data_IF_756711861639
#
_entry.id   IF_756711861639
#
_cell.length_a   1.000
_cell.length_b   1.000
_cell.length_c   1.000
_cell.angle_alpha   90.00
_cell.angle_beta   90.00
_cell.angle_gamma   90.00
#
_symmetry.space_group_name_H-M   'P 1'
#
loop_
_entity.id
_entity.type
_entity.pdbx_description
1 polymer ?
#
# COMPACT_ATOMS: atom_id res chain seq x y z
N UNK A 1 -13.14 -10.56 -17.75
CA UNK A 1 -14.93 -10.03 -18.67
C UNK A 1 -15.35 -11.71 -18.25
N UNK A 2 -14.62 -13.03 -18.12
CA UNK A 2 -14.86 -13.85 -17.69
C UNK A 2 -15.72 -13.56 -16.41
N UNK A 3 -14.79 -13.15 -15.48
CA UNK A 3 -15.29 -12.94 -13.60
C UNK A 3 -16.95 -12.36 -13.62
N UNK A 4 -16.98 -10.84 -14.19
CA UNK A 4 -17.82 -10.62 -14.39
C UNK A 4 -19.50 -11.71 -14.24
N UNK A 5 -19.22 -12.38 -15.54
CA UNK A 5 -20.33 -12.96 -16.04
C UNK A 5 -20.42 -14.20 -15.00
N UNK A 6 -19.61 -15.17 -14.13
CA UNK A 6 -19.52 -15.88 -13.41
C UNK A 6 -19.82 -15.29 -12.20
N UNK A 7 -20.21 -14.33 -11.92
CA UNK A 7 -20.47 -13.77 -10.66
C UNK A 7 -22.17 -13.01 -10.61
N UNK A 8 -22.55 -13.09 -12.28
CA UNK A 8 -23.89 -12.17 -12.84
C UNK A 8 -24.92 -12.11 -11.76
N UNK A 9 -25.28 -13.35 -10.96
CA UNK A 9 -26.13 -13.85 -9.72
C UNK A 9 -25.78 -12.60 -8.83
N UNK A 10 -24.82 -12.56 -8.30
CA UNK A 10 -24.46 -11.57 -7.11
C UNK A 10 -24.79 -9.94 -7.32
N UNK A 11 -24.22 -9.87 -8.62
CA UNK A 11 -23.70 -8.38 -8.57
C UNK A 11 -25.43 -7.66 -9.67
N UNK A 12 -26.15 -8.85 -10.10
CA UNK A 12 -27.55 -8.72 -10.07
C UNK A 12 -28.44 -8.09 -9.09
N UNK A 13 -28.61 -8.58 -7.94
CA UNK A 13 -29.04 -8.60 -6.78
C UNK A 13 -28.20 -7.65 -5.39
N UNK A 14 -27.40 -6.95 -5.91
CA UNK A 14 -26.44 -6.08 -5.22
C UNK A 14 -25.82 -4.84 -5.84
N UNK A 15 -25.77 -3.69 -5.53
CA UNK A 15 -25.07 -2.38 -5.93
C UNK A 15 -23.59 -3.03 -5.70
N UNK A 16 -22.48 -2.56 -6.50
CA UNK A 16 -21.25 -2.96 -6.61
C UNK A 16 -20.64 -2.15 -6.12
N UNK A 17 -19.69 -1.58 -4.90
CA UNK A 17 -18.71 -0.49 -5.20
C UNK A 17 -17.35 -0.97 -5.31
N UNK A 18 -16.72 0.03 -6.26
CA UNK A 18 -15.56 -0.32 -7.27
C UNK A 18 -14.74 0.77 -6.29
N UNK A 19 -13.78 0.65 -5.41
CA UNK A 19 -12.61 1.55 -4.86
C UNK A 19 -11.53 1.91 -5.77
N UNK A 20 -11.55 2.77 -6.20
CA UNK A 20 -10.05 2.94 -7.21
C UNK A 20 -10.02 4.40 -7.45
N UNK A 21 -8.75 4.85 -7.53
CA UNK A 21 -7.79 6.04 -7.69
C UNK A 21 -7.96 6.34 -9.14
N UNK A 22 -7.91 5.00 -10.06
CA UNK A 22 -7.91 5.53 -11.51
C UNK A 22 -9.67 5.85 -12.40
N UNK A 23 -9.38 6.82 -12.98
CA UNK A 23 -10.55 7.56 -13.35
C UNK A 23 -11.42 6.22 -14.21
N UNK A 24 -11.88 5.19 -13.96
CA UNK A 24 -12.23 4.19 -14.50
C UNK A 24 -13.83 4.41 -14.96
N UNK A 25 -14.59 5.68 -14.43
CA UNK A 25 -16.23 5.98 -14.48
C UNK A 25 -15.30 6.92 -16.01
N UNK A 26 -14.61 7.69 -15.93
CA UNK A 26 -14.56 8.40 -17.20
C UNK A 26 -13.94 7.53 -18.52
N UNK A 27 -12.94 6.68 -18.46
CA UNK A 27 -12.53 5.78 -19.26
C UNK A 27 -13.65 4.94 -19.87
N UNK A 28 -14.79 3.94 -19.08
CA UNK A 28 -15.46 3.09 -19.68
C UNK A 28 -16.93 4.36 -20.40
N UNK A 29 -16.67 5.67 -19.62
CA UNK A 29 -17.73 6.90 -20.70
C UNK A 29 -17.46 6.97 -21.50
N UNK A 30 -15.84 7.45 -22.11
CA UNK A 30 -15.43 7.75 -23.29
C UNK A 30 -14.54 6.52 -24.08
N UNK A 31 -15.08 5.19 -23.85
CA UNK A 31 -14.82 4.16 -24.68
C UNK A 31 -14.76 4.00 -26.04
N UNK A 32 -14.36 5.24 -26.75
CA UNK A 32 -14.08 5.42 -28.41
C UNK A 32 -12.60 4.94 -28.38
N UNK A 33 -11.62 4.84 -27.96
CA UNK A 33 -10.46 4.71 -28.10
C UNK A 33 -9.91 2.75 -28.34
N UNK A 34 -11.12 1.90 -27.90
CA UNK A 34 -10.79 0.21 -27.85
C UNK A 34 -11.95 -0.55 -27.68
N UNK A 35 -12.42 -0.86 -29.12
CA UNK A 35 -13.37 -2.29 -28.72
C UNK A 35 -13.83 -2.88 -28.09
N UNK A 36 -12.72 -3.55 -27.13
CA UNK A 36 -12.48 -3.91 -25.95
C UNK A 36 -12.68 -3.33 -24.78
N UNK A 37 -13.09 -1.91 -24.81
CA UNK A 37 -13.21 -1.30 -23.60
C UNK A 37 -14.37 -1.43 -23.64
N UNK A 38 -14.89 -0.74 -25.36
CA UNK A 38 -16.62 -0.56 -25.45
C UNK A 38 -16.97 -1.81 -24.92
N UNK A 39 -16.68 -3.30 -25.42
CA UNK A 39 -17.46 -4.55 -24.91
C UNK A 39 -17.79 -4.60 -23.41
N UNK A 40 -16.53 -4.27 -22.55
CA UNK A 40 -16.75 -4.31 -21.08
C UNK A 40 -17.48 -2.73 -20.42
N UNK A 41 -17.55 -1.65 -21.35
CA UNK A 41 -18.61 -1.06 -20.83
C UNK A 41 -20.22 -1.18 -20.42
N UNK A 42 -20.30 -1.65 -22.00
CA UNK A 42 -21.57 -2.71 -22.37
C UNK A 42 -22.32 -3.63 -21.07
N UNK A 43 -21.04 -4.74 -20.87
CA UNK A 43 -21.07 -5.69 -20.04
C UNK A 43 -21.34 -5.07 -18.78
N UNK A 44 -20.19 -3.91 -18.28
CA UNK A 44 -20.88 -3.38 -17.13
C UNK A 44 -21.89 -2.38 -16.85
N UNK A 45 -22.37 -2.71 -17.82
CA UNK A 45 -23.91 -1.05 -17.75
C UNK A 45 -24.79 -1.60 -17.52
N UNK A 46 -25.23 -3.24 -17.37
CA UNK A 46 -25.94 -3.66 -16.77
C UNK A 46 -26.24 -3.85 -15.21
N UNK A 47 -25.38 -3.39 -14.37
CA UNK A 47 -25.25 -3.61 -13.22
C UNK A 47 -24.94 -2.32 -12.51
N UNK A 48 -25.41 -1.78 -11.41
CA UNK A 48 -25.50 -0.91 -10.27
C UNK A 48 -24.10 -0.65 -9.51
N UNK A 49 -23.30 -0.16 -10.64
CA UNK A 49 -21.88 -0.26 -10.18
C UNK A 49 -21.79 1.75 -9.84
N UNK A 50 -21.08 1.26 -8.27
CA UNK A 50 -20.73 2.99 -7.74
C UNK A 50 -18.88 2.73 -7.56
N UNK A 51 -18.46 3.98 -8.07
CA UNK A 51 -16.85 4.18 -8.26
C UNK A 51 -16.79 4.95 -6.28
N UNK A 52 -16.06 4.91 -5.95
CA UNK A 52 -15.77 5.72 -5.14
C UNK A 52 -13.53 5.48 -4.63
N UNK A 53 -13.61 6.69 -4.67
CA UNK A 53 -12.16 7.37 -4.54
C UNK A 53 -11.97 5.70 -3.57
N UNK A 54 -10.27 5.01 -3.44
CA UNK A 54 -10.05 4.34 -2.51
C UNK A 54 -9.27 5.02 -1.44
N UNK A 55 -10.05 5.31 -0.18
CA UNK A 55 -9.02 5.69 0.97
C UNK A 55 -8.08 5.25 1.48
N UNK A 56 -6.89 5.26 1.88
CA UNK A 56 -5.78 5.35 1.81
C UNK A 56 -5.75 3.97 2.49
N UNK A 57 -5.26 2.89 1.91
CA UNK A 57 -5.02 1.12 2.87
C UNK A 57 -4.22 1.76 3.85
N UNK A 58 -4.91 1.55 4.97
CA UNK A 58 -3.86 2.12 6.39
C UNK A 58 -2.68 1.18 6.43
N UNK A 59 -1.70 1.54 6.07
CA UNK A 59 -0.04 0.95 6.17
C UNK A 59 0.12 0.17 7.02
N UNK A 60 -0.24 -0.01 8.24
CA UNK A 60 -0.87 -1.26 9.23
C UNK A 60 -1.09 -2.64 7.63
N UNK A 61 -2.07 -2.31 7.18
CA UNK A 61 -2.61 -4.00 6.57
C UNK A 61 -1.78 -3.93 5.38
N UNK A 62 -1.52 -3.55 4.56
CA UNK A 62 -0.31 -3.00 4.02
C UNK A 62 0.98 -3.86 4.37
N UNK A 63 1.64 -3.64 5.64
CA UNK A 63 2.82 -4.01 6.07
C UNK A 63 2.26 -5.20 6.98
N UNK A 64 0.89 -5.64 7.41
CA UNK A 64 0.64 -6.74 7.05
C UNK A 64 0.26 -8.32 6.58
N UNK A 65 -0.25 -7.52 5.35
CA UNK A 65 0.09 -8.52 4.07
C UNK A 65 1.45 -8.85 3.49
N UNK A 66 1.98 -7.81 3.57
CA UNK A 66 3.91 -7.87 3.66
C UNK A 66 4.34 -8.88 4.40
N UNK A 67 4.17 -8.71 5.45
CA UNK A 67 4.84 -9.92 6.43
C UNK A 67 4.09 -11.05 6.30
N UNK A 68 2.74 -11.36 5.68
CA UNK A 68 1.99 -12.55 5.09
C UNK A 68 2.74 -12.79 4.46
N UNK A 69 3.39 -12.43 3.54
CA UNK A 69 4.16 -12.42 1.51
C UNK A 69 5.18 -12.70 1.63
N UNK A 70 5.76 -11.89 2.74
CA UNK A 70 7.51 -12.61 3.10
C UNK A 70 7.67 -13.54 3.49
N UNK A 71 6.98 -13.74 4.58
CA UNK A 71 7.39 -15.05 5.17
C UNK A 71 6.90 -16.41 4.56
N UNK A 72 6.52 -16.40 3.06
CA UNK A 72 5.93 -17.74 2.64
C UNK A 72 7.13 -17.53 1.23
N UNK A 73 8.36 -16.79 1.29
CA UNK A 73 9.30 -17.02 0.02
C UNK A 73 10.41 -16.67 0.86
N UNK A 74 10.83 -17.86 1.83
CA UNK A 74 12.23 -17.80 2.51
C UNK A 74 13.28 -16.59 2.31
N UNK A 75 13.39 -15.22 3.17
CA UNK A 75 14.02 -14.11 3.10
C UNK A 75 15.42 -15.09 3.32
N UNK A 76 16.11 -14.61 2.08
CA UNK A 76 17.82 -15.08 1.37
C UNK A 76 18.46 -14.39 2.81
N UNK A 77 18.47 -14.25 4.32
CA UNK A 77 19.35 -13.60 4.71
C UNK A 77 19.10 -12.17 5.05
N UNK A 78 18.21 -11.34 3.91
CA UNK A 78 18.09 -10.12 4.73
C UNK A 78 16.96 -9.47 5.62
N UNK A 79 16.67 -8.82 5.70
CA UNK A 79 16.40 -7.94 6.94
C UNK A 79 15.71 -7.06 6.56
N UNK A 80 14.22 -7.15 6.90
CA UNK A 80 12.94 -6.57 6.53
C UNK A 80 12.72 -5.14 7.65
N UNK A 81 13.05 -4.17 6.80
CA UNK A 81 12.17 -2.48 7.70
C UNK A 81 11.24 -2.28 7.28
N UNK A 82 10.28 -2.13 7.96
CA UNK A 82 9.06 -1.50 7.72
C UNK A 82 8.94 0.13 8.32
N UNK A 83 8.27 1.00 7.90
CA UNK A 83 8.24 2.43 7.99
C UNK A 83 6.70 3.14 8.13
N UNK A 84 6.15 3.33 8.99
CA UNK A 84 5.22 4.45 9.22
C UNK A 84 5.13 5.68 9.61
N UNK A 85 5.08 6.67 9.07
CA UNK A 85 5.31 7.85 9.41
C UNK A 85 4.21 8.71 9.59
N UNK A 86 3.94 9.32 10.74
CA UNK A 86 2.77 10.68 11.04
C UNK A 86 3.43 11.49 11.55
N UNK A 87 2.90 12.96 10.95
CA UNK A 87 3.10 14.07 11.15
C UNK A 87 1.65 14.92 12.09
N UNK A 88 2.03 15.42 12.63
CA UNK A 88 0.85 16.45 13.78
C UNK A 88 1.39 17.69 13.36
N UNK A 89 0.48 18.73 13.71
CA UNK A 89 0.63 20.10 13.77
C UNK A 89 2.53 20.81 14.43
N UNK A 90 1.82 20.23 15.34
CA UNK A 90 3.11 20.27 16.50
C UNK A 90 4.54 19.26 16.56
N UNK A 91 4.34 18.57 16.19
CA UNK A 91 5.69 17.77 15.91
C UNK A 91 5.12 15.95 15.17
N UNK A 92 6.17 15.58 14.60
CA UNK A 92 6.07 14.20 13.89
C UNK A 92 6.92 13.23 14.57
N UNK A 93 6.09 11.84 14.22
CA UNK A 93 6.33 10.76 14.93
C UNK A 93 6.63 9.91 13.70
N UNK A 94 7.33 8.27 13.89
CA UNK A 94 7.23 7.70 13.26
C UNK A 94 7.18 5.97 13.63
N UNK A 95 6.83 5.11 13.09
CA UNK A 95 6.84 3.85 13.77
C UNK A 95 7.94 3.03 12.44
N UNK A 96 9.01 2.14 13.50
CA UNK A 96 10.02 1.33 12.40
C UNK A 96 9.94 0.22 12.98
N UNK A 97 9.56 -0.55 12.58
CA UNK A 97 10.15 -2.47 12.76
C UNK A 97 10.57 -2.58 11.59
N UNK A 98 12.27 -3.44 12.49
CA UNK A 98 12.90 -4.40 11.85
C UNK A 98 12.66 -5.83 11.87
N UNK A 99 13.01 -6.61 11.31
CA UNK A 99 12.39 -8.12 11.27
C UNK A 99 13.73 -9.04 10.71
N UNK A 100 14.24 -9.35 11.51
CA UNK A 100 15.70 -10.02 11.32
C UNK A 100 15.06 -11.39 10.75
N UNK A 101 16.36 -11.64 9.44
CA UNK A 101 16.41 -12.61 8.47
C UNK A 101 15.31 -14.28 9.68
N UNK A 102 15.51 -14.02 10.49
CA UNK A 102 15.91 -15.41 11.69
C UNK A 102 14.27 -15.15 12.57
N UNK A 103 13.65 -14.05 12.09
CA UNK A 103 12.40 -14.12 12.45
C UNK A 103 12.37 -13.26 13.65
N UNK A 104 13.54 -12.52 14.03
CA UNK A 104 13.40 -11.22 15.33
C UNK A 104 12.63 -9.87 15.07
N UNK A 105 11.97 -9.38 15.95
CA UNK A 105 11.11 -7.81 15.28
C UNK A 105 11.74 -7.13 16.45
N UNK A 106 12.17 -6.25 16.16
CA UNK A 106 12.85 -4.76 16.74
C UNK A 106 11.81 -3.87 16.21
N UNK A 107 10.79 -3.17 17.55
CA UNK A 107 10.03 -2.11 17.13
C UNK A 107 10.13 -0.61 17.90
N UNK A 108 10.84 0.65 17.01
CA UNK A 108 11.15 1.44 17.57
C UNK A 108 10.22 2.40 16.98
N UNK A 109 9.90 3.53 18.26
CA UNK A 109 9.05 4.89 18.36
C UNK A 109 9.54 5.88 18.24
N UNK A 110 10.29 6.68 16.98
CA UNK A 110 11.12 7.87 17.01
C UNK A 110 10.05 9.19 16.78
N UNK A 111 10.43 9.93 17.61
CA UNK A 111 9.96 11.06 18.13
C UNK A 111 10.79 12.78 17.35
N UNK A 112 10.22 13.27 16.20
CA UNK A 112 10.92 14.14 15.93
C UNK A 112 10.52 15.54 16.32
N UNK A 113 11.31 15.96 16.76
CA UNK A 113 10.92 17.58 17.66
C UNK A 113 10.59 18.62 16.66
N UNK A 114 10.37 17.87 15.30
CA UNK A 114 10.11 19.44 13.70
C UNK A 114 9.03 19.33 13.60
N UNK A 115 8.55 20.33 12.93
CA UNK A 115 7.51 20.51 12.22
C UNK A 115 7.64 20.21 10.91
N UNK A 116 7.59 19.03 10.81
CA UNK A 116 7.87 18.21 9.44
C UNK A 116 6.65 17.48 8.50
N UNK A 117 6.66 17.13 7.28
CA UNK A 117 5.65 17.09 6.84
C UNK A 117 5.67 15.45 6.99
N UNK A 118 4.37 14.34 7.08
CA UNK A 118 4.37 13.10 6.97
C UNK A 118 5.43 12.59 6.03
N UNK A 119 5.75 12.80 4.50
CA UNK A 119 6.69 12.37 3.97
C UNK A 119 8.13 12.68 4.20
N UNK A 120 8.38 13.96 5.63
CA UNK A 120 9.92 14.24 5.74
C UNK A 120 10.15 13.47 7.07
N UNK A 121 8.62 12.99 7.69
CA UNK A 121 8.68 12.24 9.16
C UNK A 121 9.17 10.52 8.60
N UNK A 122 9.04 10.30 7.42
CA UNK A 122 8.88 8.79 6.95
C UNK A 122 10.24 8.81 6.40
N UNK A 123 10.91 9.96 5.73
CA UNK A 123 12.07 9.91 5.63
C UNK A 123 13.13 10.09 6.43
N UNK A 124 12.98 10.91 7.54
CA UNK A 124 13.86 10.96 8.52
C UNK A 124 13.61 9.50 9.42
N UNK A 125 12.47 8.97 9.55
CA UNK A 125 12.92 7.53 10.30
C UNK A 125 12.98 6.42 8.93
N UNK A 126 12.96 6.57 7.60
CA UNK A 126 14.04 5.61 6.95
C UNK A 126 15.65 5.80 7.39
N UNK A 127 15.82 6.84 7.27
CA UNK A 127 17.80 6.84 7.92
C UNK A 127 17.48 6.25 9.29
N UNK A 128 16.90 6.79 10.11
CA UNK A 128 16.98 6.29 11.71
C UNK A 128 16.69 4.47 11.08
N UNK A 129 16.41 4.30 10.62
CA UNK A 129 15.59 2.78 10.75
C UNK A 129 17.11 2.12 9.88
N UNK A 130 17.18 2.57 8.72
CA UNK A 130 18.68 1.87 8.01
C UNK A 130 20.04 2.04 9.02
N UNK A 131 20.02 3.14 9.54
CA UNK A 131 21.46 3.22 10.89
C UNK A 131 21.23 1.93 12.16
N UNK A 132 19.99 1.94 12.82
CA UNK A 132 19.67 0.50 13.62
C UNK A 132 20.31 -0.73 12.90
N UNK A 133 19.68 -1.11 11.42
CA UNK A 133 19.56 -2.07 11.06
C UNK A 133 20.93 -2.45 10.91
N UNK A 134 21.80 -1.57 10.18
CA UNK A 134 23.68 -1.13 10.14
C UNK A 134 24.07 -1.65 11.52
N UNK A 135 23.76 -0.71 12.58
CA UNK A 135 24.02 -1.09 14.06
C UNK A 135 24.07 -3.04 14.59
N UNK A 136 22.57 -3.44 14.34
CA UNK A 136 22.31 -4.41 14.47
C UNK A 136 23.29 -5.73 13.45
N UNK A 137 23.66 -5.09 12.25
CA UNK A 137 24.78 -6.31 12.23
C UNK A 137 23.95 -6.53 10.32
N UNK A 138 23.24 -5.94 9.84
CA UNK A 138 22.06 -5.85 8.85
C UNK A 138 23.41 -5.79 7.21
N UNK A 139 23.69 -7.14 6.58
CA UNK A 139 24.51 -7.13 5.31
C UNK A 139 23.45 -6.66 3.99
N UNK A 140 21.68 -7.31 4.09
CA UNK A 140 21.44 -7.29 3.20
C UNK A 140 19.99 -6.28 3.86
N UNK A 141 18.81 -5.34 2.91
CA UNK A 141 17.92 -4.74 3.80
C UNK A 141 17.00 -4.65 2.90
N UNK A 142 15.62 -4.73 3.04
CA UNK A 142 14.39 -4.51 2.47
C UNK A 142 13.84 -3.63 3.08
N UNK A 143 13.61 -2.46 2.36
CA UNK A 143 12.79 -1.35 2.95
C UNK A 143 11.70 -1.09 3.00
N UNK A 144 10.53 -1.33 3.26
CA UNK A 144 8.62 -0.78 3.08
C UNK A 144 8.27 0.67 3.68
N UNK A 145 8.12 1.51 2.88
CA UNK A 145 7.50 2.90 3.42
C UNK A 145 6.23 2.82 2.82
N UNK A 146 5.11 3.72 3.54
CA UNK A 146 4.21 3.83 2.99
C UNK A 146 4.27 5.00 1.83
N UNK A 147 5.17 6.28 2.11
CA UNK A 147 5.10 7.28 0.84
C UNK A 147 4.90 6.78 -0.43
N UNK A 148 4.74 7.25 -1.64
CA UNK A 148 4.88 6.82 -2.75
C UNK A 148 6.04 7.68 -3.41
N UNK A 149 6.92 8.89 -2.75
CA UNK A 149 7.87 9.29 -3.21
C UNK A 149 9.34 9.24 -2.95
N UNK A 150 9.66 8.20 -2.42
CA UNK A 150 10.81 7.37 -2.16
C UNK A 150 11.03 6.57 -2.75
N UNK A 151 10.09 5.93 -3.75
CA UNK A 151 10.88 5.01 -4.71
C UNK A 151 10.78 5.84 -5.89
N UNK A 152 12.12 6.22 -6.39
CA UNK A 152 12.21 6.48 -7.72
C UNK A 152 13.56 5.99 -8.04
#
# INVERSE_FOLDING_TARGET
MITARKLRTYFLSHSICVRTNAPLRATLSNAETSGRIIKCAIELSEYDISYQPRSAIKAQALVEFLKEATFMEGNNGSWLLYIDGSSTLTASRAGVVLTSPEGNELEYALHFNIKASNNEAEYEALIAGIKIALDAGAENLIAYTGSQLVTK
#
